data_IF_197146004946
#
_entry.id   IF_197146004946
#
_cell.length_a   1.000
_cell.length_b   1.000
_cell.length_c   1.000
_cell.angle_alpha   90.00
_cell.angle_beta   90.00
_cell.angle_gamma   90.00
#
_symmetry.space_group_name_H-M   'P 1'
#
loop_
_entity.id
_entity.type
_entity.pdbx_description
1 polymer ?
#
# COMPACT_ATOMS: atom_id res chain seq x y z
N UNK A 1 6.23 34.28 -60.30
CA UNK A 1 7.62 34.52 -59.51
C UNK A 1 7.75 33.99 -58.29
N UNK A 2 8.20 32.62 -58.65
CA UNK A 2 9.89 32.15 -57.48
C UNK A 2 9.71 33.59 -56.18
N UNK A 3 9.61 32.18 -55.16
CA UNK A 3 10.45 31.56 -54.70
C UNK A 3 11.23 32.29 -53.54
N UNK A 4 10.84 31.67 -52.13
CA UNK A 4 11.95 31.05 -51.35
C UNK A 4 11.85 30.47 -50.35
N UNK A 5 12.43 29.04 -50.70
CA UNK A 5 12.37 27.82 -49.42
C UNK A 5 13.67 28.42 -48.82
N UNK A 6 13.57 28.32 -47.29
CA UNK A 6 14.78 27.83 -46.22
C UNK A 6 14.19 26.25 -45.51
N UNK A 7 15.04 25.15 -45.61
CA UNK A 7 14.97 23.94 -44.90
C UNK A 7 16.13 24.06 -44.06
N UNK A 8 16.56 24.19 -43.06
CA UNK A 8 17.72 24.06 -42.03
C UNK A 8 18.10 22.57 -41.48
N UNK A 9 18.56 22.35 -42.40
CA UNK A 9 19.53 20.79 -42.22
C UNK A 9 20.25 20.78 -40.63
N UNK A 10 19.52 20.10 -39.61
CA UNK A 10 20.46 19.97 -38.48
C UNK A 10 21.16 18.67 -38.67
N UNK A 11 22.71 18.79 -38.51
CA UNK A 11 23.55 17.26 -38.69
C UNK A 11 24.12 16.93 -37.21
N UNK A 12 23.24 15.35 -36.92
CA UNK A 12 23.49 14.27 -36.25
C UNK A 12 24.56 13.88 -36.44
N UNK A 13 25.65 14.32 -35.32
CA UNK A 13 26.95 13.69 -35.18
C UNK A 13 26.70 12.17 -34.69
N UNK A 14 27.64 11.38 -35.39
CA UNK A 14 28.06 9.95 -35.11
C UNK A 14 28.90 10.01 -33.37
N UNK A 15 28.38 9.08 -32.62
CA UNK A 15 29.48 8.36 -31.69
C UNK A 15 28.31 7.72 -31.00
N UNK A 16 28.42 6.25 -31.72
CA UNK A 16 28.18 5.16 -30.76
C UNK A 16 29.40 3.99 -30.91
N UNK A 17 30.10 4.28 -29.80
CA UNK A 17 31.56 3.32 -29.49
C UNK A 17 30.53 2.21 -28.68
N UNK A 18 30.63 0.76 -29.37
CA UNK A 18 30.11 -0.18 -28.67
C UNK A 18 31.35 -0.99 -27.51
N UNK A 19 30.62 -0.85 -26.17
CA UNK A 19 31.94 -1.65 -25.26
C UNK A 19 31.55 -2.82 -25.62
N UNK A 20 32.51 -3.78 -25.88
CA UNK A 20 32.47 -5.11 -26.17
C UNK A 20 33.75 -5.71 -26.42
N UNK A 21 34.52 -6.45 -24.91
CA UNK A 21 35.40 -7.28 -24.89
C UNK A 21 35.09 -7.71 -23.03
N UNK A 22 34.39 -8.85 -23.09
CA UNK A 22 34.91 -10.16 -21.81
C UNK A 22 35.75 -10.53 -22.04
N UNK A 23 36.57 -10.93 -20.83
CA UNK A 23 37.08 -11.79 -20.74
C UNK A 23 38.31 -12.05 -19.73
N UNK A 24 38.41 -12.46 -18.83
CA UNK A 24 39.17 -13.29 -18.18
C UNK A 24 39.12 -13.85 -16.61
N UNK A 25 39.07 -15.20 -16.76
CA UNK A 25 38.65 -16.20 -15.29
C UNK A 25 39.84 -16.64 -14.80
N UNK A 26 39.97 -17.10 -13.70
CA UNK A 26 40.84 -17.93 -12.60
C UNK A 26 41.24 -16.69 -11.65
N UNK A 27 41.83 -17.52 -10.79
CA UNK A 27 42.65 -18.76 -10.09
C UNK A 27 42.03 -18.47 -8.44
N UNK A 28 41.26 -19.40 -7.69
CA UNK A 28 42.07 -21.12 -7.30
C UNK A 28 42.83 -20.13 -5.80
N UNK A 29 43.30 -20.72 -4.87
CA UNK A 29 42.40 -21.78 -3.70
C UNK A 29 43.14 -21.45 -2.61
N UNK A 30 42.57 -22.25 -1.43
CA UNK A 30 43.28 -22.78 0.06
C UNK A 30 41.93 -22.91 0.87
N UNK A 31 41.60 -24.25 1.00
CA UNK A 31 41.46 -25.47 2.22
C UNK A 31 42.11 -25.05 3.58
N UNK A 32 40.83 -25.31 4.18
CA UNK A 32 40.57 -26.01 5.31
C UNK A 32 41.65 -25.88 6.75
N UNK A 33 41.18 -26.06 8.05
CA UNK A 33 40.56 -27.65 8.58
C UNK A 33 39.38 -26.70 10.32
N UNK A 34 38.68 -27.31 10.37
CA UNK A 34 38.11 -28.54 11.34
C UNK A 34 38.57 -28.29 12.51
N UNK A 35 37.60 -28.29 13.63
CA UNK A 35 37.48 -28.94 14.86
C UNK A 35 36.30 -28.18 15.98
N UNK A 36 35.82 -29.66 16.09
CA UNK A 36 34.38 -29.78 17.11
C UNK A 36 34.66 -29.50 18.69
N UNK A 37 33.44 -30.29 19.53
CA UNK A 37 33.62 -30.00 20.78
C UNK A 37 33.20 -28.62 21.50
N UNK A 38 32.71 -28.64 22.74
CA UNK A 38 31.66 -29.37 23.41
C UNK A 38 30.26 -29.55 23.78
N UNK A 39 29.72 -29.72 24.71
CA UNK A 39 28.26 -30.25 25.13
C UNK A 39 28.01 -29.77 26.53
N UNK A 40 27.86 -28.91 27.60
CA UNK A 40 26.83 -30.47 28.92
C UNK A 40 25.73 -29.29 29.38
N UNK A 41 24.64 -29.85 29.39
CA UNK A 41 23.47 -29.46 30.26
C UNK A 41 23.51 -29.30 31.62
N UNK A 42 22.74 -28.33 32.31
CA UNK A 42 21.90 -28.58 33.76
C UNK A 42 20.93 -27.85 34.06
N UNK A 43 19.74 -27.99 33.80
CA UNK A 43 18.15 -26.83 34.76
C UNK A 43 18.62 -27.71 36.40
N UNK A 44 17.79 -27.39 36.79
CA UNK A 44 17.65 -25.74 37.59
C UNK A 44 17.55 -25.44 38.88
N UNK A 45 17.34 -24.15 39.44
CA UNK A 45 17.13 -24.00 41.08
C UNK A 45 15.63 -23.09 41.57
N UNK A 46 15.11 -23.95 41.72
CA UNK A 46 14.13 -24.09 42.88
C UNK A 46 13.96 -22.59 43.52
N UNK A 47 13.46 -22.08 44.20
CA UNK A 47 13.02 -21.59 45.53
C UNK A 47 11.95 -21.32 45.64
N UNK A 48 10.98 -22.21 46.53
CA UNK A 48 9.63 -21.88 47.27
C UNK A 48 9.40 -20.94 48.28
N UNK A 49 8.44 -19.40 48.14
CA UNK A 49 8.27 -19.37 49.23
C UNK A 49 6.90 -18.83 49.18
N UNK A 50 6.00 -19.08 49.81
CA UNK A 50 4.53 -18.66 49.91
C UNK A 50 4.13 -17.55 49.91
N UNK A 51 3.02 -17.03 48.92
CA UNK A 51 1.80 -16.95 49.76
C UNK A 51 0.82 -16.51 48.64
N UNK A 52 -0.38 -17.03 48.90
CA UNK A 52 -1.49 -16.31 48.87
C UNK A 52 -2.21 -16.59 46.99
N UNK A 53 -3.62 -16.94 46.64
CA UNK A 53 -4.88 -16.61 45.76
C UNK A 53 -4.87 -17.14 44.17
N UNK A 54 -5.10 -17.98 44.54
CA UNK A 54 -5.98 -18.34 44.11
C UNK A 54 -6.24 -17.00 42.84
N UNK A 55 -5.91 -17.37 41.06
CA UNK A 55 -6.77 -16.47 39.82
C UNK A 55 -6.67 -17.70 39.22
N UNK A 56 -7.80 -18.55 39.13
CA UNK A 56 -8.37 -18.83 37.83
C UNK A 56 -8.46 -18.06 36.59
N UNK A 57 -7.15 -17.95 36.03
CA UNK A 57 -7.29 -17.94 34.73
C UNK A 57 -7.98 -18.12 33.67
N UNK A 58 -9.01 -17.65 33.09
CA UNK A 58 -10.24 -18.58 32.69
C UNK A 58 -9.24 -17.90 31.43
N UNK A 59 -8.88 -18.80 30.71
CA UNK A 59 -8.41 -18.87 29.44
C UNK A 59 -9.29 -18.74 28.23
N UNK A 60 -9.81 -17.69 28.22
CA UNK A 60 -10.97 -17.62 27.07
C UNK A 60 -10.19 -17.72 25.92
N UNK A 61 -10.24 -19.10 25.39
CA UNK A 61 -9.51 -19.39 24.40
C UNK A 61 -10.67 -18.61 23.41
N UNK A 62 -10.02 -17.80 22.84
CA UNK A 62 -10.41 -16.63 21.82
C UNK A 62 -11.03 -17.82 20.59
N UNK A 63 -12.56 -17.99 20.83
CA UNK A 63 -12.90 -18.67 19.47
C UNK A 63 -12.52 -18.17 17.73
N UNK A 64 -11.58 -18.67 17.60
CA UNK A 64 -11.32 -18.48 16.25
C UNK A 64 -12.72 -18.83 15.25
N UNK A 65 -13.41 -17.47 15.25
CA UNK A 65 -14.46 -17.94 14.28
C UNK A 65 -14.13 -17.77 13.08
N UNK A 66 -13.85 -18.63 11.99
CA UNK A 66 -12.86 -18.95 10.82
C UNK A 66 -14.65 -18.27 9.96
N UNK A 67 -14.50 -17.05 9.50
CA UNK A 67 -15.24 -16.81 8.66
C UNK A 67 -15.58 -17.06 7.11
N UNK A 68 -17.16 -18.18 7.26
CA UNK A 68 -16.85 -18.52 5.88
C UNK A 68 -17.03 -18.53 4.80
N UNK A 69 -16.68 -17.17 4.58
CA UNK A 69 -16.15 -16.14 3.12
C UNK A 69 -15.27 -15.09 3.24
N UNK A 70 -14.37 -14.97 3.74
CA UNK A 70 -13.25 -13.54 3.98
C UNK A 70 -13.55 -12.78 2.54
N UNK A 71 -13.16 -11.88 2.86
CA UNK A 71 -13.02 -10.84 1.53
C UNK A 71 -11.40 -11.09 0.55
N UNK A 72 -11.37 -10.94 -0.56
CA UNK A 72 -10.85 -11.77 -1.45
C UNK A 72 -9.21 -11.31 -0.75
N UNK A 73 -8.93 -10.45 -0.05
CA UNK A 73 -7.99 -9.37 0.27
C UNK A 73 -7.61 -9.53 1.73
N UNK A 74 -8.37 -9.71 2.71
CA UNK A 74 -8.54 -9.78 4.00
C UNK A 74 -7.38 -9.90 5.05
N UNK A 75 -6.72 -10.79 4.41
CA UNK A 75 -5.15 -10.95 4.91
C UNK A 75 -4.09 -9.65 5.29
N UNK A 76 -4.67 -9.59 4.07
CA UNK A 76 -3.74 -8.01 3.55
C UNK A 76 -4.81 -7.22 4.56
N UNK A 77 -5.76 -6.64 4.52
CA UNK A 77 -6.22 -5.61 5.05
C UNK A 77 -5.88 -5.96 6.89
N UNK A 78 -6.44 -7.53 7.33
CA UNK A 78 -6.49 -7.77 8.25
C UNK A 78 -4.66 -7.58 9.30
N UNK A 79 -3.79 -7.17 7.88
CA UNK A 79 -2.46 -7.13 8.66
C UNK A 79 -1.89 -5.46 8.60
N UNK A 80 -2.77 -4.54 8.32
CA UNK A 80 -3.01 -2.75 8.52
C UNK A 80 -3.67 -2.72 9.34
N UNK A 81 -4.45 -3.89 9.74
CA UNK A 81 -5.44 -3.14 11.20
C UNK A 81 -4.54 -2.40 12.28
N UNK A 82 -4.60 -1.35 12.71
CA UNK A 82 -3.46 -1.08 13.96
C UNK A 82 -3.93 -1.15 15.49
N UNK A 83 -3.57 -1.70 16.41
CA UNK A 83 -4.06 -1.89 17.72
C UNK A 83 -3.70 -0.61 18.19
N UNK A 84 -4.38 -0.42 19.27
CA UNK A 84 -4.54 1.02 19.82
C UNK A 84 -3.22 1.91 20.16
N UNK A 85 -3.23 3.09 19.91
CA UNK A 85 -2.04 3.82 19.65
C UNK A 85 -0.90 3.80 19.35
N UNK A 86 -1.13 2.44 17.82
CA UNK A 86 0.08 1.78 17.32
C UNK A 86 0.30 3.11 15.96
N UNK A 87 1.61 2.81 15.27
CA UNK A 87 1.77 3.59 14.09
C UNK A 87 2.01 2.49 13.30
N UNK A 88 1.76 2.48 11.74
CA UNK A 88 2.40 1.92 10.90
C UNK A 88 4.01 1.66 11.13
N UNK A 89 4.75 1.25 10.68
CA UNK A 89 6.22 1.18 10.22
C UNK A 89 6.91 0.50 9.04
N UNK A 90 8.08 1.14 8.00
CA UNK A 90 8.16 0.75 7.03
C UNK A 90 8.36 -1.16 7.09
N UNK A 91 9.26 -1.76 8.30
CA UNK A 91 9.20 -3.26 7.92
C UNK A 91 7.87 -3.95 8.08
N UNK A 92 6.73 -3.41 8.73
CA UNK A 92 5.37 -4.08 9.34
C UNK A 92 4.95 -4.27 7.84
N UNK A 93 4.76 -3.19 7.32
CA UNK A 93 4.39 -3.07 6.18
C UNK A 93 4.59 -4.00 4.71
N UNK A 94 6.48 -3.73 4.84
CA UNK A 94 6.86 -4.54 4.24
C UNK A 94 7.02 -6.18 4.05
N UNK A 95 6.78 -6.35 5.58
CA UNK A 95 6.16 -7.81 5.65
C UNK A 95 4.37 -8.45 5.75
N UNK A 96 3.38 -7.60 5.08
CA UNK A 96 2.03 -7.72 4.70
C UNK A 96 2.00 -9.27 4.07
N UNK A 97 1.30 -10.21 4.28
CA UNK A 97 1.17 -10.90 4.05
C UNK A 97 0.56 -10.94 2.58
N UNK A 98 0.39 -11.97 1.33
CA UNK A 98 0.32 -12.53 0.56
C UNK A 98 0.53 -11.36 -0.79
N UNK A 99 1.23 -10.09 -0.52
CA UNK A 99 1.78 -9.48 -1.58
C UNK A 99 2.89 -10.30 -2.19
N UNK A 100 2.78 -10.39 -3.82
CA UNK A 100 3.60 -11.53 -4.79
C UNK A 100 4.98 -10.40 -4.24
N UNK A 101 5.11 -9.32 -4.98
CA UNK A 101 6.65 -8.90 -4.28
C UNK A 101 6.72 -7.08 -3.73
N UNK A 102 7.40 -6.63 -3.10
CA UNK A 102 8.09 -5.77 -2.86
C UNK A 102 9.02 -4.76 -4.04
N UNK A 103 8.96 -3.72 -4.39
CA UNK A 103 9.85 -3.21 -4.87
C UNK A 103 9.57 -1.59 -5.17
N UNK A 104 10.05 -0.61 -4.31
CA UNK A 104 11.09 -1.10 -3.04
C UNK A 104 10.59 -1.58 -2.00
N UNK A 105 11.09 -2.49 -1.39
CA UNK A 105 11.36 -2.61 -0.01
C UNK A 105 11.53 -2.31 1.00
N UNK A 106 11.83 -0.87 0.79
CA UNK A 106 12.67 -0.07 1.75
C UNK A 106 12.11 1.10 0.98
N UNK A 107 11.77 2.36 2.23
CA UNK A 107 11.10 3.45 2.24
C UNK A 107 12.12 4.38 0.87
N UNK A 108 11.22 4.74 -0.08
CA UNK A 108 12.69 5.17 -0.85
C UNK A 108 12.08 6.72 -1.56
N UNK A 109 12.87 7.43 -1.54
CA UNK A 109 11.96 9.04 -1.75
C UNK A 109 11.56 9.14 -3.39
N UNK A 110 9.99 9.84 -3.47
CA UNK A 110 9.95 10.00 -5.09
C UNK A 110 11.22 10.83 -5.96
N UNK A 111 12.10 10.12 -6.65
CA UNK A 111 13.52 10.92 -7.26
C UNK A 111 12.28 11.62 -8.55
N UNK A 112 11.28 11.35 -9.34
CA UNK A 112 10.69 11.69 -10.48
C UNK A 112 10.14 13.18 -10.09
N UNK A 113 9.65 13.33 -8.65
CA UNK A 113 8.95 14.74 -8.51
C UNK A 113 9.52 14.93 -7.25
N UNK A 114 10.46 15.95 -7.57
CA UNK A 114 12.32 16.48 -6.24
C UNK A 114 11.03 16.93 -5.41
N UNK A 115 9.93 17.88 -6.03
CA UNK A 115 8.78 18.90 -4.72
C UNK A 115 8.40 17.69 -4.00
N UNK A 116 7.99 16.47 -4.41
CA UNK A 116 6.90 15.37 -3.58
C UNK A 116 7.99 14.69 -2.26
N UNK A 117 7.80 15.38 -0.94
CA UNK A 117 8.27 14.92 0.60
C UNK A 117 8.46 13.67 0.33
N UNK A 118 7.27 12.98 0.10
CA UNK A 118 6.82 11.50 0.28
C UNK A 118 8.08 10.73 -0.40
N UNK A 119 8.56 9.57 1.11
CA UNK A 119 9.00 8.17 0.66
C UNK A 119 7.89 7.05 0.57
N UNK A 120 7.89 6.57 -0.56
CA UNK A 120 7.09 4.99 -0.17
C UNK A 120 7.89 3.74 -0.32
N UNK A 121 6.98 2.98 -0.79
CA UNK A 121 7.11 1.21 -0.99
C UNK A 121 5.96 0.92 -1.69
N UNK A 122 6.31 0.19 -2.51
CA UNK A 122 5.13 -0.51 -3.78
C UNK A 122 5.19 -2.00 -3.45
N UNK A 123 3.99 -2.61 -3.42
CA UNK A 123 4.13 -4.15 -3.67
C UNK A 123 2.34 -4.19 -4.22
N UNK A 124 3.40 -5.50 -5.54
CA UNK A 124 2.31 -6.07 -6.63
C UNK A 124 1.13 -7.09 -5.91
N UNK A 125 -0.28 -6.92 -5.81
CA UNK A 125 -1.17 -8.22 -5.59
C UNK A 125 -1.03 -9.13 -6.60
N UNK A 126 -1.33 -8.84 -7.77
CA UNK A 126 -1.89 -9.63 -9.06
C UNK A 126 -1.77 -8.74 -10.23
N UNK A 127 -2.01 -9.45 -11.57
CA UNK A 127 -1.94 -8.74 -12.90
C UNK A 127 -2.21 -7.15 -13.05
N UNK A 128 -3.33 -7.06 -12.05
CA UNK A 128 -4.17 -5.92 -12.20
C UNK A 128 -3.93 -4.93 -11.10
N UNK A 129 -3.28 -5.65 -10.32
CA UNK A 129 -3.17 -4.50 -8.98
C UNK A 129 -2.31 -4.26 -8.09
N UNK A 130 -2.04 -3.35 -6.78
CA UNK A 130 -1.05 -3.62 -6.03
C UNK A 130 -1.46 -2.71 -4.79
N UNK A 131 -0.60 -3.00 -3.64
CA UNK A 131 -0.45 -1.62 -2.55
C UNK A 131 0.79 -0.78 -2.74
N UNK A 132 0.51 0.53 -2.13
CA UNK A 132 1.35 1.16 -1.60
C UNK A 132 1.67 1.62 -0.57
N UNK A 133 2.47 2.31 0.30
CA UNK A 133 2.66 3.11 1.24
C UNK A 133 2.99 4.44 1.04
N UNK A 134 2.92 5.26 1.79
CA UNK A 134 3.57 6.64 1.38
C UNK A 134 3.58 7.17 2.92
N UNK A 135 4.85 7.71 2.86
CA UNK A 135 5.03 8.81 4.50
C UNK A 135 5.74 9.32 4.52
N UNK A 136 6.93 9.61 5.51
CA UNK A 136 7.92 10.22 5.85
C UNK A 136 9.42 9.18 5.77
N UNK A 137 10.51 9.67 5.96
CA UNK A 137 11.49 8.93 6.41
C UNK A 137 11.42 7.57 6.89
N UNK A 138 10.97 8.09 8.17
CA UNK A 138 11.00 7.21 9.18
C UNK A 138 9.61 6.22 9.60
N UNK A 139 8.55 7.15 9.26
CA UNK A 139 7.26 6.05 8.98
C UNK A 139 6.58 6.97 8.08
N UNK A 140 5.56 5.49 7.52
CA UNK A 140 4.27 5.39 6.58
C UNK A 140 3.15 6.33 7.21
N UNK A 141 2.15 6.66 6.63
CA UNK A 141 1.18 7.89 7.07
C UNK A 141 -0.29 7.42 6.18
N UNK A 142 -0.12 6.96 5.22
CA UNK A 142 -0.90 6.37 3.91
C UNK A 142 -0.67 5.41 3.87
N UNK A 143 -1.85 4.52 2.93
CA UNK A 143 -1.78 3.50 2.78
C UNK A 143 -2.79 3.28 1.05
N UNK A 144 -2.49 3.17 -0.04
CA UNK A 144 -3.44 2.55 -1.16
C UNK A 144 -2.77 1.18 -1.86
N UNK A 145 -4.31 0.62 -1.82
CA UNK A 145 -4.28 -0.04 -2.48
C UNK A 145 -5.09 0.34 -4.06
N UNK A 146 -4.73 0.23 -5.08
CA UNK A 146 -5.21 0.26 -6.22
C UNK A 146 -5.43 -1.00 -7.11
N UNK A 147 -6.06 -0.81 -8.40
CA UNK A 147 -6.31 -1.77 -9.80
C UNK A 147 -6.74 -0.89 -10.92
N UNK A 148 -6.60 -1.73 -12.27
CA UNK A 148 -7.17 -1.69 -13.54
C UNK A 148 -7.43 -2.25 -14.18
N UNK A 149 -8.06 -2.09 -14.81
CA UNK A 149 -8.32 -3.14 -15.86
C UNK A 149 -8.85 -2.57 -17.55
N UNK A 150 -8.03 -2.53 -18.27
CA UNK A 150 -8.33 -2.08 -19.91
C UNK A 150 -9.60 -1.95 -20.59
N UNK A 151 -9.89 -1.65 -21.29
CA UNK A 151 -11.54 -1.71 -22.00
C UNK A 151 -11.03 -2.74 -23.17
N UNK A 152 -10.01 -3.41 -23.19
CA UNK A 152 -9.46 -4.23 -24.61
C UNK A 152 -8.66 -5.21 -23.87
N UNK A 153 -8.91 -5.70 -22.49
CA UNK A 153 -8.72 -6.73 -21.87
C UNK A 153 -10.19 -7.32 -21.45
N UNK A 154 -11.09 -6.55 -20.88
CA UNK A 154 -12.67 -7.03 -20.43
C UNK A 154 -13.03 -5.66 -20.36
N UNK A 155 -14.43 -5.99 -20.68
CA UNK A 155 -15.21 -4.91 -20.24
C UNK A 155 -16.00 -4.66 -19.34
N UNK A 156 -16.23 -6.30 -18.43
CA UNK A 156 -16.93 -6.46 -17.36
C UNK A 156 -16.24 -5.82 -16.11
N UNK A 157 -15.00 -5.23 -16.24
CA UNK A 157 -14.03 -4.76 -14.81
C UNK A 157 -13.91 -5.33 -13.95
N UNK A 158 -14.00 -6.31 -14.13
CA UNK A 158 -13.92 -7.73 -13.10
C UNK A 158 -12.76 -7.84 -12.11
N UNK A 159 -11.51 -7.41 -12.79
CA UNK A 159 -10.23 -7.55 -12.07
C UNK A 159 -10.00 -5.90 -11.41
N UNK A 160 -11.14 -5.02 -11.48
CA UNK A 160 -11.06 -3.76 -10.47
C UNK A 160 -11.59 -4.04 -9.48
N UNK A 161 -10.82 -3.86 -8.29
CA UNK A 161 -11.10 -4.28 -6.82
C UNK A 161 -12.16 -3.44 -6.20
N UNK A 162 -13.07 -3.60 -5.51
CA UNK A 162 -14.07 -3.26 -5.16
C UNK A 162 -13.59 -3.25 -3.31
N UNK A 163 -14.48 -2.28 -2.59
CA UNK A 163 -14.63 -2.34 -1.14
C UNK A 163 -14.83 -3.42 -0.21
N UNK A 164 -15.96 -4.10 -1.42
CA UNK A 164 -16.02 -5.62 -0.46
C UNK A 164 -14.84 -6.93 -0.64
N UNK A 165 -14.25 -6.51 -1.74
CA UNK A 165 -12.80 -7.24 -1.89
C UNK A 165 -11.73 -6.98 -0.91
N UNK A 166 -11.63 -5.87 -0.12
CA UNK A 166 -10.85 -5.46 0.73
C UNK A 166 -11.53 -5.63 2.37
N UNK A 167 -12.30 -5.54 2.51
CA UNK A 167 -12.95 -5.30 3.81
C UNK A 167 -13.98 -5.45 3.76
N UNK A 168 -14.15 -6.34 5.62
CA UNK A 168 -15.72 -7.04 5.85
C UNK A 168 -16.68 -5.92 5.60
N UNK A 169 -17.90 -6.13 5.39
CA UNK A 169 -19.19 -5.24 5.34
C UNK A 169 -19.11 -4.93 7.07
N UNK A 170 -19.43 -5.70 7.72
CA UNK A 170 -19.85 -5.30 9.26
C UNK A 170 -18.80 -4.55 9.59
N UNK A 171 -17.24 -3.74 8.85
CA UNK A 171 -16.34 -3.32 9.70
C UNK A 171 -16.09 -2.10 9.16
N UNK A 172 -16.64 -1.85 8.17
CA UNK A 172 -16.96 -0.55 7.42
C UNK A 172 -17.98 0.35 7.65
N UNK A 173 -17.92 1.39 7.72
CA UNK A 173 -19.35 2.22 7.93
C UNK A 173 -19.28 3.17 7.28
N UNK A 174 -20.23 3.77 6.13
CA UNK A 174 -20.02 5.07 5.14
C UNK A 174 -20.41 5.99 6.12
N UNK A 175 -19.40 7.38 5.73
CA UNK A 175 -18.83 8.38 6.29
C UNK A 175 -19.48 9.40 5.48
N UNK A 176 -20.63 10.14 5.35
CA UNK A 176 -20.97 11.35 4.45
C UNK A 176 -20.04 12.04 4.36
N UNK A 177 -19.84 13.00 3.05
CA UNK A 177 -18.83 13.86 2.79
C UNK A 177 -19.66 15.07 1.52
N UNK A 178 -19.40 16.49 1.73
CA UNK A 178 -19.67 17.09 0.92
C UNK A 178 -18.77 16.46 -0.56
N UNK A 179 -17.65 16.32 -0.24
CA UNK A 179 -16.88 14.99 -1.45
C UNK A 179 -17.06 14.35 -1.92
N UNK A 180 -18.59 13.50 -1.29
CA UNK A 180 -18.68 11.79 -2.43
C UNK A 180 -19.15 12.40 -3.75
N UNK A 181 -19.48 11.65 -4.56
CA UNK A 181 -19.89 11.56 -5.70
C UNK A 181 -21.39 10.55 -5.97
N UNK A 182 -21.69 10.59 -7.10
CA UNK A 182 -22.68 9.29 -7.25
C UNK A 182 -21.67 8.08 -7.32
N UNK A 183 -22.63 7.50 -6.65
CA UNK A 183 -21.86 5.79 -6.75
C UNK A 183 -21.48 4.98 -7.67
N UNK A 184 -22.68 4.90 -8.75
CA UNK A 184 -22.72 4.48 -10.09
C UNK A 184 -22.04 5.64 -11.17
N UNK A 185 -21.69 6.50 -10.66
CA UNK A 185 -20.80 7.77 -11.93
C UNK A 185 -20.07 7.47 -12.33
N UNK A 186 -19.53 7.95 -13.48
CA UNK A 186 -17.73 7.51 -14.44
C UNK A 186 -17.02 7.65 -13.08
N UNK A 187 -17.47 8.66 -12.73
CA UNK A 187 -16.18 8.94 -11.31
C UNK A 187 -16.76 9.15 -10.40
N UNK A 188 -17.08 7.81 -9.09
CA UNK A 188 -17.11 7.68 -7.33
C UNK A 188 -15.75 7.90 -6.89
N UNK A 189 -16.67 8.54 -5.74
CA UNK A 189 -15.89 8.87 -4.36
C UNK A 189 -16.55 8.60 -3.29
N UNK A 190 -16.53 7.61 -2.96
CA UNK A 190 -16.91 7.18 -1.29
C UNK A 190 -15.76 7.89 -0.15
N UNK A 191 -16.42 7.65 1.29
CA UNK A 191 -15.67 7.50 2.17
C UNK A 191 -16.29 7.04 3.35
N UNK A 192 -15.20 6.09 4.16
CA UNK A 192 -16.21 5.42 5.13
C UNK A 192 -15.15 5.01 6.35
N UNK A 193 -15.51 5.31 7.67
CA UNK A 193 -14.65 4.72 8.99
C UNK A 193 -14.83 2.74 8.93
N UNK A 194 -13.27 2.56 8.60
CA UNK A 194 -13.04 1.23 9.30
C UNK A 194 -12.63 0.80 10.76
N UNK A 195 -13.42 -0.12 11.29
CA UNK A 195 -13.55 -0.19 12.81
C UNK A 195 -13.68 -1.98 12.71
N UNK A 196 -12.19 -2.13 12.76
CA UNK A 196 -12.02 -4.15 13.39
C UNK A 196 -12.07 -3.85 14.73
N UNK A 197 -12.49 -5.06 15.36
CA UNK A 197 -12.92 -5.50 16.84
C UNK A 197 -11.12 -5.38 17.42
N UNK A 198 -11.14 -4.47 18.46
CA UNK A 198 -10.00 -4.73 19.24
C UNK A 198 -8.66 -3.78 18.51
N UNK A 199 -9.40 -3.22 17.41
CA UNK A 199 -8.13 -2.17 16.74
C UNK A 199 -8.73 -1.19 16.88
N UNK A 200 -7.87 0.15 16.68
CA UNK A 200 -8.21 1.68 16.76
C UNK A 200 -9.33 1.84 14.93
N UNK A 201 -9.71 2.92 15.17
CA UNK A 201 -10.69 2.92 13.70
C UNK A 201 -9.71 3.30 12.49
N UNK A 202 -9.65 3.38 11.33
CA UNK A 202 -8.83 3.94 10.51
C UNK A 202 -9.88 4.14 9.44
N UNK A 203 -9.80 5.37 8.36
CA UNK A 203 -10.39 6.13 7.55
C UNK A 203 -10.14 5.34 6.17
N UNK A 204 -10.62 5.39 5.47
CA UNK A 204 -10.83 5.02 4.19
C UNK A 204 -11.76 6.14 2.99
N UNK A 205 -10.62 6.08 1.98
CA UNK A 205 -11.56 6.68 0.77
C UNK A 205 -11.38 5.52 -0.43
N UNK A 206 -12.40 5.60 -0.61
CA UNK A 206 -12.99 4.57 -2.09
C UNK A 206 -13.15 5.34 -3.51
N UNK A 207 -12.37 5.21 -4.34
CA UNK A 207 -12.25 5.43 -5.48
C UNK A 207 -12.40 4.77 -6.67
N UNK A 208 -13.54 5.06 -7.94
CA UNK A 208 -13.59 4.62 -8.98
C UNK A 208 -13.70 5.44 -10.13
N UNK A 209 -12.70 5.54 -10.99
CA UNK A 209 -12.57 6.07 -12.12
C UNK A 209 -13.00 5.59 -13.65
N UNK A 210 -13.79 5.33 -14.17
CA UNK A 210 -14.09 4.71 -15.80
C UNK A 210 -13.84 5.28 -16.44
N UNK A 211 -13.02 5.49 -17.56
CA UNK A 211 -12.84 6.05 -18.93
C UNK A 211 -12.52 5.20 -19.68
N UNK A 212 -12.53 6.46 -20.77
CA UNK A 212 -12.52 5.39 -22.45
C UNK A 212 -11.49 4.38 -22.66
N UNK A 213 -10.62 4.53 -21.88
CA UNK A 213 -9.35 3.69 -21.44
C UNK A 213 -9.24 2.33 -20.73
N UNK A 214 -9.85 2.57 -20.19
CA UNK A 214 -10.73 1.31 -18.83
C UNK A 214 -10.75 1.58 -17.82
N UNK A 215 -11.38 0.71 -16.65
CA UNK A 215 -11.73 1.40 -15.29
C UNK A 215 -10.94 0.76 -14.48
N UNK A 216 -10.53 1.80 -13.23
CA UNK A 216 -9.20 1.96 -12.05
C UNK A 216 -10.33 1.75 -10.80
N UNK A 217 -9.47 1.52 -9.73
CA UNK A 217 -10.07 1.50 -8.19
C UNK A 217 -8.58 2.16 -7.77
N UNK A 218 -9.05 2.89 -6.74
CA UNK A 218 -8.09 3.63 -5.55
C UNK A 218 -8.68 3.53 -4.58
N UNK A 219 -8.06 3.04 -3.33
CA UNK A 219 -8.79 2.85 -1.88
C UNK A 219 -7.55 3.35 -1.18
N UNK A 220 -7.44 4.76 -0.42
CA UNK A 220 -7.22 4.65 0.90
C UNK A 220 -7.08 4.55 2.13
N UNK A 221 -6.43 4.00 2.65
CA UNK A 221 -6.48 3.94 4.31
C UNK A 221 -4.93 4.79 5.14
N UNK A 222 -6.04 5.61 6.26
CA UNK A 222 -5.19 6.29 6.90
C UNK A 222 -5.65 6.75 8.54
N UNK A 223 -5.10 7.32 8.95
CA UNK A 223 -5.40 7.33 10.58
C UNK A 223 -6.61 8.62 10.85
N UNK A 224 -6.54 9.45 9.86
CA UNK A 224 -7.67 10.31 9.95
C UNK A 224 -8.15 10.65 8.12
N UNK A 225 -9.26 11.58 8.44
CA UNK A 225 -9.53 12.29 6.61
C UNK A 225 -8.51 12.82 6.46
N UNK A 226 -8.12 13.80 7.39
CA UNK A 226 -7.67 15.08 7.09
C UNK A 226 -5.79 14.51 6.41
N UNK A 227 -5.32 13.70 6.74
CA UNK A 227 -3.67 12.83 5.92
C UNK A 227 -3.41 12.94 4.99
N UNK A 228 -5.55 12.63 3.77
CA UNK A 228 -5.37 12.24 2.38
C UNK A 228 -5.44 13.73 2.02
N UNK A 229 -5.92 15.01 2.50
CA UNK A 229 -5.63 16.27 2.01
C UNK A 229 -4.15 16.97 2.58
N UNK A 230 -3.09 16.46 3.14
CA UNK A 230 -1.81 17.03 3.57
C UNK A 230 -1.33 16.86 1.97
N UNK A 231 -0.76 17.93 1.78
CA UNK A 231 -0.11 18.89 0.44
C UNK A 231 1.17 17.62 -0.01
N UNK A 232 1.71 17.54 0.71
CA UNK A 232 3.34 16.58 1.29
C UNK A 232 2.83 15.37 0.53
N UNK A 233 1.45 15.04 0.33
CA UNK A 233 1.28 13.53 -0.53
C UNK A 233 0.26 13.62 -1.51
N UNK A 234 0.01 14.95 -2.13
CA UNK A 234 -0.64 15.61 -3.36
C UNK A 234 -0.74 14.77 -4.68
N UNK A 235 0.43 14.20 -4.56
CA UNK A 235 1.01 13.29 -5.93
C UNK A 235 0.54 11.88 -5.73
N UNK A 236 0.89 11.21 -4.17
CA UNK A 236 0.20 10.43 -4.07
C UNK A 236 -1.61 9.95 -4.31
N UNK A 237 -2.16 10.99 -4.00
CA UNK A 237 -3.30 10.95 -3.67
C UNK A 237 -4.22 11.76 -5.17
N UNK A 238 -3.22 12.39 -6.61
CA UNK A 238 -3.60 12.54 -7.42
C UNK A 238 -4.76 12.36 -8.00
N UNK A 239 -6.10 11.30 -7.92
CA UNK A 239 -7.20 10.44 -8.01
C UNK A 239 -8.24 11.13 -7.16
N UNK A 240 -8.21 11.46 -5.80
CA UNK A 240 -8.51 11.95 -4.74
C UNK A 240 -8.97 13.00 -5.00
N UNK A 241 -10.47 13.86 -5.47
CA UNK A 241 -10.93 14.85 -6.08
C UNK A 241 -11.45 15.52 -4.72
N UNK A 242 -11.20 16.91 -3.85
CA UNK A 242 -11.85 18.05 -3.06
C UNK A 242 -12.37 19.28 -4.40
N UNK A 243 -14.08 18.67 -4.97
CA UNK A 243 -14.06 19.44 -6.26
C UNK A 243 -15.38 19.41 -5.62
N UNK A 244 -16.41 20.50 -5.84
CA UNK A 244 -17.73 20.40 -6.03
C UNK A 244 -17.90 20.24 -7.89
N UNK A 245 -20.13 20.62 -7.54
CA UNK A 245 -20.70 20.10 -8.95
C UNK A 245 -19.98 20.73 -9.94
N UNK A 246 -19.62 22.04 -9.73
CA UNK A 246 -18.96 22.56 -10.95
C UNK A 246 -17.60 22.92 -10.99
N UNK A 247 -16.93 21.85 -10.17
CA UNK A 247 -15.31 21.81 -10.37
C UNK A 247 -14.43 22.56 -9.56
N UNK A 248 -14.65 23.75 -8.46
CA UNK A 248 -14.22 24.48 -8.22
C UNK A 248 -13.73 23.87 -7.42
N UNK A 249 -12.26 24.26 -5.89
CA UNK A 249 -11.88 23.51 -5.25
C UNK A 249 -12.34 23.79 -3.73
N UNK A 250 -13.02 22.61 -3.10
CA UNK A 250 -13.65 22.77 -1.93
C UNK A 250 -13.17 22.58 -0.87
N UNK A 251 -13.04 22.43 0.03
CA UNK A 251 -12.78 21.49 1.68
C UNK A 251 -13.54 20.58 2.04
N UNK A 252 -13.01 19.25 2.10
CA UNK A 252 -13.99 18.43 2.28
C UNK A 252 -14.86 18.30 3.88
N UNK A 253 -15.44 17.94 4.69
CA UNK A 253 -16.21 17.87 5.79
C UNK A 253 -17.06 16.55 5.66
N UNK A 254 -16.62 16.31 6.85
CA UNK A 254 -17.29 14.76 6.70
C UNK A 254 -18.59 14.47 8.62
N UNK A 255 -19.21 13.89 8.02
CA UNK A 255 -20.78 13.48 9.14
C UNK A 255 -19.75 12.30 9.88
N UNK A 256 -19.45 12.47 11.52
CA UNK A 256 -18.29 11.43 12.25
C UNK A 256 -19.31 10.80 13.13
#
# INVERSE_FOLDING_TARGET
MLSNRLLSAFTLMSFIALSGCSDQTAVEDTKQDTTAKEAVTTEPVVTASTDAAETEKSAEEAEVVVEENPPRFANITDSLALKPNAEWSWDTLASTPDIQKWDPKTPTKNEYTPEDPSYYIWGGLDDHGGVSAYGTKDKPVLIKINSGQGVMEDETGSAVYKTEDLFRANELTRVKSNCDTEEDGLFSQQFYKWQKPGYQPLYVYAITDQANAGTSSDVGIAKSFDDFFNLDYSNALINLRALDAEGNSVTCTFEL
#
